data_IF_784979091185
#
_entry.id   IF_784979091185
#
_cell.length_a   1.000
_cell.length_b   1.000
_cell.length_c   1.000
_cell.angle_alpha   90.00
_cell.angle_beta   90.00
_cell.angle_gamma   90.00
#
_symmetry.space_group_name_H-M   'P 1'
#
loop_
_entity.id
_entity.type
_entity.pdbx_description
1 polymer ?
#
# COMPACT_ATOMS: atom_id res chain seq x y z
N UNK A 1 -2.94 -35.67 20.38
CA UNK A 1 -1.44 -35.49 19.21
C UNK A 1 -2.12 -35.96 17.95
N UNK A 2 -3.32 -35.80 18.04
CA UNK A 2 -4.59 -36.11 16.53
C UNK A 2 -4.15 -35.08 14.64
N UNK A 3 -3.04 -33.80 15.85
CA UNK A 3 -3.02 -32.95 14.32
C UNK A 3 -1.26 -32.75 14.20
N UNK A 4 -0.96 -33.51 14.63
CA UNK A 4 1.13 -33.96 14.75
C UNK A 4 1.38 -32.09 14.29
N UNK A 5 0.88 -31.35 14.57
CA UNK A 5 1.45 -30.03 14.22
C UNK A 5 2.10 -28.97 15.65
N UNK A 6 3.01 -28.43 15.31
CA UNK A 6 4.22 -27.98 16.26
C UNK A 6 3.16 -26.64 17.04
N UNK A 7 2.42 -26.21 16.49
CA UNK A 7 1.78 -24.92 16.93
C UNK A 7 0.18 -24.96 16.38
N UNK A 8 -0.80 -24.32 17.06
CA UNK A 8 -1.98 -24.13 16.79
C UNK A 8 -2.54 -22.12 17.39
N UNK A 9 -3.51 -21.98 16.37
CA UNK A 9 -3.71 -20.55 16.78
C UNK A 9 -5.18 -20.86 17.00
N UNK A 10 -6.02 -20.59 18.06
CA UNK A 10 -7.73 -20.40 17.87
C UNK A 10 -7.77 -19.13 17.58
N UNK A 11 -8.90 -19.03 16.68
CA UNK A 11 -9.27 -17.64 15.88
C UNK A 11 -10.83 -17.68 16.46
N UNK A 12 -10.90 -16.74 17.31
CA UNK A 12 -12.48 -17.06 17.92
C UNK A 12 -14.06 -16.34 17.40
N UNK A 13 -13.11 -15.67 16.41
CA UNK A 13 -14.57 -15.32 15.38
C UNK A 13 -14.30 -15.04 14.03
N UNK A 14 -14.25 -15.77 12.93
CA UNK A 14 -14.37 -15.49 11.09
C UNK A 14 -15.78 -15.14 10.96
N UNK A 15 -14.76 -13.74 10.43
CA UNK A 15 -15.68 -12.67 9.48
C UNK A 15 -17.03 -13.03 8.75
N UNK A 16 -18.16 -12.75 9.09
CA UNK A 16 -18.98 -13.42 8.31
C UNK A 16 -19.57 -14.80 8.40
N UNK A 17 -19.16 -15.68 9.46
CA UNK A 17 -19.37 -17.20 10.26
C UNK A 17 -19.33 -17.26 11.39
N UNK A 18 -20.55 -18.01 11.93
CA UNK A 18 -21.01 -18.46 13.26
C UNK A 18 -19.99 -19.31 13.76
N UNK A 19 -18.58 -19.33 13.14
CA UNK A 19 -17.97 -20.49 14.06
C UNK A 19 -16.41 -20.23 14.28
N UNK A 20 -15.82 -20.30 15.19
CA UNK A 20 -14.38 -20.47 15.71
C UNK A 20 -13.25 -20.83 14.15
N UNK A 21 -12.21 -20.68 14.23
CA UNK A 21 -11.27 -21.24 13.27
C UNK A 21 -9.73 -21.65 14.39
N UNK A 22 -9.56 -22.86 13.84
CA UNK A 22 -8.43 -23.30 13.97
C UNK A 22 -7.08 -23.25 12.42
N UNK A 23 -6.34 -21.77 12.91
CA UNK A 23 -5.08 -21.85 11.79
C UNK A 23 -4.10 -23.01 12.32
N UNK A 24 -3.61 -23.85 11.34
CA UNK A 24 -2.84 -24.91 11.35
C UNK A 24 -1.34 -24.42 10.35
N UNK A 25 -0.15 -23.80 10.80
CA UNK A 25 0.81 -23.74 9.71
C UNK A 25 0.54 -24.74 8.65
N UNK A 26 0.88 -24.59 7.55
CA UNK A 26 1.09 -25.28 6.33
C UNK A 26 2.25 -25.80 6.50
N UNK A 27 2.95 -27.04 6.56
CA UNK A 27 4.32 -27.70 6.43
C UNK A 27 5.10 -28.25 4.89
N UNK A 28 3.53 -27.31 4.07
CA UNK A 28 4.00 -27.35 2.25
C UNK A 28 4.11 -25.83 1.72
N UNK A 29 4.57 -24.65 2.12
CA UNK A 29 4.37 -23.27 2.05
C UNK A 29 4.44 -23.34 0.85
N UNK A 30 3.74 -22.60 -0.02
CA UNK A 30 3.16 -22.42 -1.19
C UNK A 30 3.82 -20.95 -1.32
N UNK A 31 4.70 -20.17 -2.52
CA UNK A 31 5.20 -18.62 -2.64
C UNK A 31 4.03 -18.11 -3.47
N UNK A 32 3.68 -17.12 -2.85
CA UNK A 32 2.62 -15.91 -3.40
C UNK A 32 3.23 -15.38 -4.16
N UNK A 33 3.51 -15.02 -5.27
CA UNK A 33 3.95 -13.90 -6.15
C UNK A 33 3.08 -12.87 -6.47
N UNK A 34 3.34 -11.56 -6.31
CA UNK A 34 3.00 -10.40 -6.59
C UNK A 34 1.95 -10.76 -8.05
N UNK A 35 2.80 -10.90 -9.04
CA UNK A 35 2.39 -11.54 -10.63
C UNK A 35 1.30 -12.22 -10.67
N UNK A 36 0.63 -12.81 -9.42
CA UNK A 36 -0.93 -13.53 -9.54
C UNK A 36 -1.71 -12.45 -8.99
N UNK A 37 -1.18 -11.82 -7.93
CA UNK A 37 -2.04 -11.03 -7.38
C UNK A 37 -2.56 -9.59 -8.71
N UNK A 38 -1.45 -9.14 -9.07
CA UNK A 38 -1.78 -7.77 -10.18
C UNK A 38 -2.42 -8.63 -11.29
N UNK A 39 -2.12 -9.42 -11.73
CA UNK A 39 -3.21 -10.24 -12.73
C UNK A 39 -4.45 -10.75 -12.28
N UNK A 40 -4.88 -10.63 -10.97
CA UNK A 40 -5.95 -11.06 -10.81
C UNK A 40 -7.25 -9.77 -11.53
N UNK A 41 -8.38 -10.42 -11.22
CA UNK A 41 -9.77 -9.38 -11.72
C UNK A 41 -9.59 -8.73 -10.69
N UNK A 42 -9.79 -9.12 -9.50
CA UNK A 42 -9.91 -8.12 -8.13
C UNK A 42 -9.06 -6.81 -8.36
N UNK A 43 -7.62 -7.07 -8.41
CA UNK A 43 -6.76 -5.79 -9.14
C UNK A 43 -7.37 -5.24 -10.20
N UNK A 44 -7.57 -5.69 -11.33
CA UNK A 44 -7.79 -4.93 -12.19
C UNK A 44 -9.18 -4.23 -12.03
N UNK A 45 -10.15 -4.97 -11.38
CA UNK A 45 -11.60 -4.72 -11.06
C UNK A 45 -11.53 -3.07 -10.11
N UNK A 46 -10.58 -3.27 -9.28
CA UNK A 46 -10.08 -2.09 -8.66
C UNK A 46 -10.21 -0.50 -9.38
N UNK A 47 -11.18 0.37 -8.95
CA UNK A 47 -11.43 1.53 -9.48
C UNK A 47 -10.23 2.72 -8.84
N UNK A 48 -9.85 2.53 -7.97
CA UNK A 48 -8.70 3.29 -7.31
C UNK A 48 -7.73 3.54 -7.93
N UNK A 49 -6.86 4.69 -8.30
CA UNK A 49 -5.40 4.61 -8.95
C UNK A 49 -4.84 4.21 -7.74
N UNK A 50 -5.38 4.29 -5.53
CA UNK A 50 -4.01 4.04 -5.36
C UNK A 50 -4.17 2.42 -4.45
N UNK A 51 -4.77 1.35 -5.76
CA UNK A 51 -4.97 -0.34 -5.44
C UNK A 51 -3.60 -0.57 -4.99
N UNK A 52 -3.75 -1.35 -3.46
CA UNK A 52 -2.57 -2.16 -3.20
C UNK A 52 -2.83 -3.38 -3.27
N UNK A 53 -2.32 -4.60 -4.21
CA UNK A 53 -1.45 -5.62 -4.10
C UNK A 53 -1.24 -5.97 -2.47
N UNK A 54 -1.46 -6.31 -1.79
CA UNK A 54 -1.36 -6.91 -0.46
C UNK A 54 -0.72 -8.37 -1.06
N UNK A 55 -1.71 -9.88 -1.15
CA UNK A 55 -1.24 -10.98 -1.43
C UNK A 55 -2.28 -11.93 -1.14
N UNK A 56 -2.42 -12.87 -0.61
CA UNK A 56 -3.62 -13.92 -0.76
C UNK A 56 -4.15 -14.23 0.59
N UNK A 57 -5.29 -14.23 1.22
CA UNK A 57 -6.24 -14.34 2.44
C UNK A 57 -5.64 -16.19 2.33
N UNK A 58 -6.50 -16.50 3.55
CA UNK A 58 -6.59 -18.00 4.12
C UNK A 58 -6.90 -19.19 2.88
N UNK A 59 -7.41 -18.88 2.12
CA UNK A 59 -8.48 -18.97 1.01
C UNK A 59 -7.94 -19.44 -0.35
N UNK A 60 -6.75 -18.64 -0.37
CA UNK A 60 -5.96 -18.34 -1.08
C UNK A 60 -6.36 -17.45 -2.69
N UNK A 61 -7.47 -16.50 -2.09
CA UNK A 61 -8.01 -15.99 -2.76
C UNK A 61 -7.59 -14.31 -3.01
N UNK A 62 -6.80 -13.31 -3.81
CA UNK A 62 -6.06 -12.05 -3.57
C UNK A 62 -6.93 -10.98 -3.20
N UNK A 63 -5.89 -10.42 -2.43
CA UNK A 63 -6.57 -9.75 -1.26
C UNK A 63 -5.70 -8.01 -1.97
N UNK A 64 -7.01 -7.05 -2.49
CA UNK A 64 -6.23 -6.06 -2.53
C UNK A 64 -7.27 -5.00 -1.69
N UNK A 65 -6.22 -3.94 -1.38
CA UNK A 65 -6.78 -2.85 -0.40
C UNK A 65 -6.52 -1.12 -1.19
N UNK A 66 -7.28 -0.30 -0.95
CA UNK A 66 -7.05 1.28 -1.27
C UNK A 66 -6.42 2.31 -0.22
N UNK A 67 -5.58 2.38 -0.42
CA UNK A 67 -4.91 3.60 0.14
C UNK A 67 -5.60 4.47 0.25
N UNK A 68 -6.22 4.98 -0.37
CA UNK A 68 -6.85 6.51 -0.47
C UNK A 68 -7.76 6.31 0.72
N UNK A 69 -8.77 4.69 0.95
CA UNK A 69 -9.29 4.68 2.88
C UNK A 69 -8.87 4.58 3.77
N UNK A 70 -7.44 4.43 3.68
CA UNK A 70 -6.59 4.19 5.16
C UNK A 70 -6.44 5.61 5.80
N UNK A 71 -6.04 6.87 5.45
CA UNK A 71 -5.38 6.89 3.91
C UNK A 71 -3.87 7.25 4.69
N UNK A 72 -3.44 6.78 5.96
CA UNK A 72 -2.41 6.37 6.58
C UNK A 72 -2.02 5.08 6.92
N UNK A 73 -0.98 4.09 6.59
CA UNK A 73 -0.25 3.02 6.82
C UNK A 73 0.97 2.84 7.66
N UNK A 74 0.50 2.20 8.50
CA UNK A 74 1.86 1.42 9.72
C UNK A 74 2.75 0.22 9.12
N UNK A 75 3.25 0.28 8.87
CA UNK A 75 3.94 -0.98 8.40
C UNK A 75 5.10 -1.23 8.99
N UNK A 76 4.76 -2.60 10.21
CA UNK A 76 5.93 -2.81 11.40
C UNK A 76 6.16 -4.15 11.17
N UNK A 77 7.25 -4.88 11.81
CA UNK A 77 7.63 -6.13 11.57
C UNK A 77 9.42 -5.74 11.97
N UNK A 78 9.53 -7.46 12.65
CA UNK A 78 11.00 -8.20 12.81
C UNK A 78 11.92 -8.18 11.62
N UNK A 79 12.88 -7.58 11.82
CA UNK A 79 14.07 -8.54 10.82
C UNK A 79 13.74 -9.94 10.15
N UNK A 80 13.29 -9.83 8.82
CA UNK A 80 13.13 -10.98 8.41
C UNK A 80 11.66 -11.07 7.79
N UNK A 81 10.93 -10.52 8.51
CA UNK A 81 9.27 -10.32 8.64
C UNK A 81 8.71 -10.37 6.98
N UNK A 82 9.77 -9.80 5.80
CA UNK A 82 8.89 -9.39 4.81
C UNK A 82 8.74 -8.00 4.86
N UNK A 83 8.41 -6.97 5.86
CA UNK A 83 8.28 -5.72 5.94
C UNK A 83 8.69 -4.79 4.63
N UNK A 84 10.04 -5.16 3.97
CA UNK A 84 10.43 -4.74 2.36
C UNK A 84 9.93 -5.19 2.01
N UNK A 85 10.12 -6.66 1.41
CA UNK A 85 9.05 -6.98 0.63
C UNK A 85 7.44 -6.17 0.30
N UNK A 86 7.18 -6.38 1.39
CA UNK A 86 5.72 -5.65 1.34
C UNK A 86 5.72 -4.36 0.78
N UNK A 87 6.56 -3.24 1.24
CA UNK A 87 6.39 -1.95 0.98
C UNK A 87 6.75 -1.80 -0.70
N UNK A 88 7.89 -2.30 -1.11
CA UNK A 88 7.98 -2.97 -2.69
C UNK A 88 7.22 -3.16 -2.94
N UNK A 89 6.25 -4.58 -2.62
CA UNK A 89 4.97 -4.82 -3.31
C UNK A 89 4.29 -3.74 -3.74
N UNK A 90 3.88 -3.03 -2.92
CA UNK A 90 2.70 -1.81 -2.28
C UNK A 90 2.94 -1.08 -3.82
N UNK A 91 4.47 -0.26 -3.63
CA UNK A 91 5.03 0.60 -4.96
C UNK A 91 4.73 -0.13 -5.88
N UNK A 92 4.81 -1.15 -6.22
CA UNK A 92 4.81 -1.55 -7.84
C UNK A 92 3.45 -2.10 -7.89
N UNK A 93 2.62 -2.25 -6.85
CA UNK A 93 1.02 -1.67 -7.08
C UNK A 93 0.77 -0.59 -7.59
N UNK A 94 1.51 0.39 -7.30
CA UNK A 94 0.68 1.38 -7.75
C UNK A 94 1.62 2.31 -8.89
N UNK A 95 2.42 1.72 -9.64
CA UNK A 95 3.20 1.64 -10.89
C UNK A 95 2.51 0.96 -11.76
N UNK A 96 2.09 0.09 -11.27
CA UNK A 96 1.43 -0.95 -12.25
C UNK A 96 0.08 -0.34 -12.44
N UNK A 97 -0.50 0.39 -11.69
CA UNK A 97 -2.07 0.82 -11.74
C UNK A 97 -2.17 2.17 -12.23
N UNK A 98 -1.16 2.94 -12.19
CA UNK A 98 -1.30 4.31 -12.23
C UNK A 98 -0.09 5.09 -13.14
N UNK A 99 -0.62 6.10 -14.16
CA UNK A 99 0.64 6.66 -14.76
C UNK A 99 0.95 7.84 -13.84
N UNK A 100 1.90 8.91 -13.99
CA UNK A 100 2.55 9.73 -13.33
C UNK A 100 1.24 11.05 -12.85
N UNK A 101 0.87 11.03 -13.98
CA UNK A 101 0.23 12.04 -13.58
C UNK A 101 -1.07 12.06 -12.84
N UNK A 102 -1.30 10.39 -12.51
CA UNK A 102 -2.58 10.20 -11.06
C UNK A 102 -1.93 9.97 -9.92
N UNK A 103 -1.07 9.39 -10.19
CA UNK A 103 0.04 9.25 -8.69
C UNK A 103 1.36 9.90 -8.69
N UNK A 104 1.96 10.36 -7.81
CA UNK A 104 2.76 10.76 -7.46
C UNK A 104 4.18 10.16 -6.18
N UNK A 105 5.17 10.14 -6.07
CA UNK A 105 5.97 9.95 -5.00
C UNK A 105 6.95 10.56 -4.40
N UNK A 106 7.14 10.57 -3.81
CA UNK A 106 8.26 11.47 -2.12
C UNK A 106 8.89 10.17 -1.93
N UNK A 107 9.43 9.44 -1.90
CA UNK A 107 10.41 8.57 -1.15
C UNK A 107 11.58 8.89 -0.10
N UNK A 108 11.46 8.36 1.11
CA UNK A 108 12.41 9.18 2.31
C UNK A 108 12.78 7.56 2.41
N UNK A 109 14.05 7.37 2.32
CA UNK A 109 15.03 6.30 2.73
C UNK A 109 15.73 6.36 3.22
N UNK A 110 16.45 6.77 4.32
CA UNK A 110 17.30 7.61 5.38
C UNK A 110 18.52 6.24 5.52
N UNK A 111 18.30 4.96 4.98
CA UNK A 111 19.08 3.93 5.34
C UNK A 111 19.98 3.55 4.36
N UNK A 112 19.70 4.42 3.00
CA UNK A 112 20.01 3.95 1.31
C UNK A 112 19.90 2.67 1.69
N UNK A 113 19.15 1.75 1.63
CA UNK A 113 18.93 0.26 1.49
C UNK A 113 17.78 -0.51 0.96
N UNK A 114 16.61 0.21 0.73
CA UNK A 114 15.25 -0.68 0.40
C UNK A 114 14.72 0.46 -1.05
N UNK A 115 15.07 1.88 -1.36
CA UNK A 115 14.50 2.40 -2.53
C UNK A 115 14.93 2.84 -3.03
N UNK A 116 16.54 2.76 -3.73
CA UNK A 116 17.01 3.47 -4.15
C UNK A 116 17.22 2.75 -5.75
N UNK A 117 16.32 1.76 -5.76
CA UNK A 117 16.02 0.92 -6.83
C UNK A 117 14.78 1.87 -7.55
N UNK A 118 14.57 2.84 -7.19
CA UNK A 118 13.22 3.98 -8.16
C UNK A 118 13.85 5.10 -8.14
N UNK A 119 14.74 5.23 -7.92
CA UNK A 119 15.99 6.34 -8.72
C UNK A 119 15.59 7.04 -10.03
N UNK A 120 14.97 7.71 -10.22
CA UNK A 120 14.82 8.57 -11.82
C UNK A 120 13.52 7.68 -12.42
N UNK A 121 12.73 7.13 -11.66
CA UNK A 121 11.15 7.16 -12.16
C UNK A 121 10.41 7.89 -12.07
N UNK A 122 9.90 8.35 -13.38
CA UNK A 122 8.79 8.97 -13.55
C UNK A 122 7.74 9.69 -12.49
N UNK A 123 7.45 8.90 -11.51
CA UNK A 123 6.25 9.11 -10.17
C UNK A 123 6.84 9.98 -9.49
N UNK A 124 8.19 9.64 -9.44
CA UNK A 124 9.13 10.69 -8.50
C UNK A 124 8.72 12.37 -8.36
N UNK A 125 8.61 12.97 -7.50
CA UNK A 125 8.21 14.26 -7.31
C UNK A 125 10.02 14.94 -7.01
N UNK A 126 10.85 14.12 -6.53
CA UNK A 126 11.84 14.62 -6.05
C UNK A 126 12.83 13.21 -5.93
N UNK A 127 14.10 13.38 -6.21
CA UNK A 127 15.02 12.23 -6.21
C UNK A 127 14.95 11.64 -4.72
N UNK A 128 14.83 10.35 -4.79
CA UNK A 128 14.90 9.40 -3.46
C UNK A 128 15.86 10.22 -1.79
N UNK A 129 15.04 10.52 -1.38
CA UNK A 129 15.47 11.45 0.27
C UNK A 129 15.98 10.34 0.72
N UNK A 130 17.97 10.96 1.39
CA UNK A 130 18.13 10.00 2.22
C UNK A 130 19.06 10.68 3.27
N UNK A 131 19.03 11.56 3.55
CA UNK A 131 19.15 12.90 4.45
C UNK A 131 17.79 13.50 4.95
N UNK A 132 18.43 13.11 6.42
CA UNK A 132 16.98 13.61 7.38
C UNK A 132 16.78 15.02 7.19
N UNK A 133 17.88 16.29 7.19
CA UNK A 133 17.24 17.53 6.67
C UNK A 133 16.26 17.68 5.51
N UNK A 134 16.59 17.49 4.09
CA UNK A 134 15.87 17.02 3.24
C UNK A 134 14.76 16.53 3.03
N UNK A 135 14.45 15.40 4.30
CA UNK A 135 13.55 14.24 4.25
C UNK A 135 12.40 15.24 5.41
N UNK A 136 12.89 16.03 6.57
CA UNK A 136 11.54 16.58 6.82
C UNK A 136 11.69 18.48 5.99
N UNK A 137 12.31 18.80 4.88
CA UNK A 137 11.72 20.03 4.48
C UNK A 137 10.65 18.95 3.24
N UNK A 138 10.79 17.42 2.87
CA UNK A 138 10.02 17.15 2.13
C UNK A 138 8.53 17.14 2.58
N UNK A 139 8.64 16.76 3.79
CA UNK A 139 7.27 16.36 5.09
C UNK A 139 6.45 17.65 5.39
N UNK A 140 7.29 19.18 4.92
CA UNK A 140 7.12 20.51 5.27
C UNK A 140 6.48 21.00 3.99
N UNK A 141 7.17 20.29 2.84
CA UNK A 141 6.18 20.87 1.62
C UNK A 141 4.91 19.94 1.74
N UNK A 142 5.07 18.95 1.44
CA UNK A 142 3.62 18.29 1.98
C UNK A 142 2.38 18.30 2.60
N UNK A 143 2.86 19.43 3.82
CA UNK A 143 1.75 20.14 4.42
C UNK A 143 1.26 21.60 4.13
N UNK A 144 2.91 22.19 3.39
CA UNK A 144 2.34 23.36 2.51
C UNK A 144 1.36 23.23 1.24
N UNK A 145 1.69 21.98 0.40
CA UNK A 145 1.10 21.85 -0.73
C UNK A 145 -0.26 21.24 -0.06
N UNK A 146 -0.48 20.78 0.80
CA UNK A 146 -1.96 20.17 1.69
C UNK A 146 -2.92 21.60 1.54
N UNK A 147 -2.48 22.65 2.70
CA UNK A 147 -3.43 23.97 2.68
C UNK A 147 -3.18 24.63 1.47
N UNK A 148 -2.05 24.50 0.56
CA UNK A 148 -2.73 25.01 -0.82
C UNK A 148 -3.95 24.29 -1.64
N UNK A 149 -3.96 23.23 -1.39
CA UNK A 149 -4.97 22.55 -1.92
C UNK A 149 -6.66 22.47 -1.23
N UNK A 150 -6.28 22.87 -0.15
CA UNK A 150 -7.62 23.10 0.72
C UNK A 150 -8.21 24.60 0.64
N UNK A 151 -7.31 25.93 0.26
CA UNK A 151 -7.64 26.90 -0.58
C UNK A 151 -8.14 26.83 -2.08
N UNK A 152 -8.06 25.95 -2.33
CA UNK A 152 -8.35 25.84 -4.15
C UNK A 152 -9.85 25.51 -3.50
N UNK A 153 -10.03 24.33 -3.38
CA UNK A 153 -11.52 23.37 -2.85
C UNK A 153 -12.14 24.21 -2.43
N UNK A 154 -11.66 25.23 -1.37
CA UNK A 154 -12.45 26.32 -0.75
C UNK A 154 -12.89 27.71 -1.46
N UNK A 155 -11.91 27.69 -2.48
CA UNK A 155 -12.35 28.57 -3.29
C UNK A 155 -13.95 28.31 -4.56
N UNK A 156 -13.24 27.58 -4.66
CA UNK A 156 -14.63 26.59 -5.18
C UNK A 156 -15.57 26.24 -4.83
N UNK A 157 -15.46 25.76 -3.49
CA UNK A 157 -16.56 25.44 -2.83
C UNK A 157 -16.97 24.06 -2.88
N UNK A 158 -15.93 23.33 -2.97
CA UNK A 158 -15.80 21.55 -3.25
C UNK A 158 -15.33 21.34 -1.72
N UNK A 159 -15.79 20.09 -1.68
CA UNK A 159 -15.18 19.12 -0.31
C UNK A 159 -14.02 17.77 -0.66
N UNK A 160 -14.05 17.55 -1.41
CA UNK A 160 -12.97 16.69 -1.92
C UNK A 160 -12.25 16.93 -3.35
N UNK A 161 -11.00 16.16 -3.79
CA UNK A 161 -10.35 16.36 -5.08
C UNK A 161 -11.03 16.18 -6.22
N UNK A 162 -12.03 14.84 -5.68
CA UNK A 162 -13.34 14.52 -7.65
C UNK A 162 -13.62 15.59 -7.75
N UNK A 163 -14.60 16.54 -6.57
CA UNK A 163 -15.49 17.13 -6.75
C UNK A 163 -14.60 18.96 -7.22
N UNK A 164 -13.47 18.71 -7.44
CA UNK A 164 -12.57 19.58 -7.57
C UNK A 164 -12.31 19.76 -8.99
N UNK A 165 -11.32 18.30 -9.67
CA UNK A 165 -11.60 18.03 -10.73
C UNK A 165 -12.74 18.25 -11.85
N UNK A 166 -13.75 17.58 -11.12
CA UNK A 166 -15.14 17.98 -11.92
C UNK A 166 -15.66 19.27 -12.19
N UNK A 167 -15.27 19.82 -11.25
CA UNK A 167 -15.84 21.28 -11.12
C UNK A 167 -14.75 22.68 -12.74
N UNK A 168 -13.35 21.41 -12.97
CA UNK A 168 -12.18 22.24 -13.53
C UNK A 168 -11.90 21.61 -14.89
N UNK A 169 -12.41 20.58 -14.79
CA UNK A 169 -12.77 19.79 -16.56
C UNK A 169 -13.57 20.74 -17.00
#
# INVERSE_FOLDING_TARGET
RALSVVAIRVVETIPGKSCMGLEIPNPHRQEVRLSEILGSETYHGAHSHLALALGKDIAGNPVVADLARMPHLLVAGTTGSGKSVAINAMILSLLYKSEPRHVRFILIDPKMLELSVYQGIPHLLAPVVTDMKQAANALSWCVAEMDRRYKLMNWLGVRNLSGYNHKIA
#
